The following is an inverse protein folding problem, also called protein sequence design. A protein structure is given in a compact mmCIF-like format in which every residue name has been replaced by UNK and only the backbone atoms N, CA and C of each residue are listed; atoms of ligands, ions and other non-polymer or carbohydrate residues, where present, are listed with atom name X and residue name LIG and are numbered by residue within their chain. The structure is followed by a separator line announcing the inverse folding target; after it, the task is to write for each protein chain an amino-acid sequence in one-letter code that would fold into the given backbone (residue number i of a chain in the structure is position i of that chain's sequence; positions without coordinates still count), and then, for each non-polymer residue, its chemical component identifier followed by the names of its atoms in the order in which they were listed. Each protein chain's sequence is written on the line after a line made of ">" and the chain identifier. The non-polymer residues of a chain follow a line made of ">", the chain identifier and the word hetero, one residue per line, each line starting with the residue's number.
data_IF_168193517173
#
_entry.id   IF_168193517173
#
_cell.length_a   1.000
_cell.length_b   1.000
_cell.length_c   1.000
_cell.angle_alpha   90.00
_cell.angle_beta   90.00
_cell.angle_gamma   90.00
#
_symmetry.space_group_name_H-M   'P 1'
#
loop_
_entity.id
_entity.type
_entity.pdbx_description
1 polymer ?
#
# COMPACT_ATOMS: atom_id res chain seq x y z
N UNK A 1 17.67 15.73 -12.13
CA UNK A 1 17.14 15.41 -11.14
C UNK A 1 15.99 16.62 -10.60
N UNK A 2 14.90 17.05 -10.45
CA UNK A 2 14.37 17.75 -10.06
C UNK A 2 14.38 17.84 -8.73
N UNK A 3 15.07 18.62 -8.13
CA UNK A 3 14.90 19.51 -6.43
C UNK A 3 13.41 19.39 -5.93
N UNK A 4 12.96 18.22 -5.49
CA UNK A 4 11.73 19.26 -5.26
C UNK A 4 11.86 19.64 -3.33
N UNK A 5 12.14 20.69 -3.45
CA UNK A 5 12.28 21.62 -2.27
C UNK A 5 11.11 21.54 -1.37
N UNK A 6 11.21 20.29 -0.48
CA UNK A 6 10.48 20.03 0.71
C UNK A 6 10.53 21.33 2.07
N UNK A 7 9.72 22.59 1.58
CA UNK A 7 9.71 23.40 2.29
C UNK A 7 8.38 23.05 3.40
N UNK A 8 8.94 23.29 4.79
CA UNK A 8 8.16 23.05 5.83
C UNK A 8 6.56 23.82 5.68
N UNK A 9 6.92 25.18 5.14
CA UNK A 9 5.55 26.09 5.17
C UNK A 9 4.52 25.99 3.79
N UNK A 10 5.45 25.74 2.82
CA UNK A 10 4.33 24.88 1.56
C UNK A 10 3.88 23.42 2.26
N UNK A 11 4.78 22.89 2.84
CA UNK A 11 3.94 21.38 3.45
C UNK A 11 2.93 21.75 4.46
N UNK A 12 2.93 22.48 5.74
CA UNK A 12 1.94 22.81 6.64
C UNK A 12 1.13 22.91 5.45
N UNK A 13 0.68 24.40 4.99
CA UNK A 13 0.17 24.89 4.38
C UNK A 13 -1.13 23.74 3.62
N UNK A 14 -0.15 22.65 2.84
CA UNK A 14 -0.92 22.11 2.01
C UNK A 14 -1.66 20.89 2.70
N UNK A 15 -1.14 20.50 4.01
CA UNK A 15 -1.73 19.55 4.55
C UNK A 15 -3.19 20.29 5.71
N UNK A 16 -3.01 21.34 6.00
CA UNK A 16 -3.92 22.23 6.45
C UNK A 16 -4.97 22.55 5.97
N UNK A 17 -4.63 22.93 4.79
CA UNK A 17 -5.70 23.94 4.24
C UNK A 17 -6.28 22.88 2.90
N UNK A 18 -5.54 21.76 2.50
CA UNK A 18 -5.87 20.95 1.40
C UNK A 18 -5.77 19.34 1.27
N UNK A 19 -6.81 18.83 0.52
CA UNK A 19 -6.10 17.20 0.51
C UNK A 19 -5.12 16.92 0.26
N UNK A 20 -4.37 16.09 0.26
CA UNK A 20 -2.97 15.65 -0.29
C UNK A 20 -3.18 14.19 -0.71
N UNK A 21 -2.45 14.15 -2.21
CA UNK A 21 -2.08 12.59 -2.20
C UNK A 21 -0.33 12.65 -2.82
N UNK A 22 0.00 11.80 -2.41
CA UNK A 22 1.42 11.14 -2.57
C UNK A 22 1.67 10.12 -3.83
N UNK A 23 0.58 10.36 -4.90
CA UNK A 23 0.43 10.05 -6.00
C UNK A 23 -0.15 11.10 -7.55
N UNK A 24 1.03 10.41 -8.42
CA UNK A 24 0.41 11.03 -9.46
C UNK A 24 -0.57 10.50 -11.05
N UNK A 25 -1.05 10.87 -11.55
CA UNK A 25 -2.55 10.47 -12.19
C UNK A 25 -2.57 10.72 -13.83
N UNK A 26 -2.16 10.02 -14.56
CA UNK A 26 -2.17 10.24 -16.31
C UNK A 26 -2.83 11.41 -16.69
N UNK A 27 -4.22 10.95 -16.08
CA UNK A 27 -5.34 11.82 -16.43
C UNK A 27 -6.00 12.92 -15.68
N UNK A 28 -5.27 13.12 -14.57
CA UNK A 28 -5.39 14.22 -13.33
C UNK A 28 -7.10 13.32 -12.62
N UNK A 29 -7.50 12.25 -13.06
CA UNK A 29 -8.40 11.48 -12.65
C UNK A 29 -7.78 10.27 -11.45
N UNK A 30 -8.57 10.49 -10.36
CA UNK A 30 -8.21 9.55 -8.90
C UNK A 30 -8.73 8.30 -9.34
N UNK A 31 -8.15 7.49 -9.89
CA UNK A 31 -8.54 5.90 -10.29
C UNK A 31 -7.75 5.08 -10.13
N UNK A 32 -7.85 3.67 -10.21
CA UNK A 32 -6.85 2.34 -9.95
C UNK A 32 -5.90 2.72 -11.33
N UNK A 33 -7.06 2.71 -12.62
CA UNK A 33 -6.46 2.94 -13.49
C UNK A 33 -5.64 3.90 -14.60
N UNK A 34 -5.35 5.02 -13.78
CA UNK A 34 -4.67 6.26 -14.44
C UNK A 34 -3.78 6.80 -13.46
N UNK A 35 -3.15 5.55 -12.09
CA UNK A 35 -2.18 5.75 -11.08
C UNK A 35 -0.74 5.94 -12.30
N UNK A 36 -0.18 6.76 -12.13
CA UNK A 36 1.45 6.80 -12.53
C UNK A 36 2.28 6.01 -11.89
N UNK A 37 2.59 6.91 -10.86
CA UNK A 37 3.61 6.79 -9.83
C UNK A 37 3.34 7.40 -8.32
N UNK A 38 3.99 6.61 -7.11
CA UNK A 38 3.92 7.61 -6.63
C UNK A 38 4.86 8.10 -5.51
N UNK A 39 4.97 9.22 -5.16
CA UNK A 39 5.94 10.07 -4.96
C UNK A 39 6.79 10.64 -3.44
N UNK A 40 5.21 10.09 -2.65
CA UNK A 40 5.43 10.17 -0.72
C UNK A 40 4.61 9.31 -0.28
N UNK A 41 5.40 8.31 0.58
CA UNK A 41 4.63 7.75 1.89
C UNK A 41 3.58 8.34 2.51
N UNK A 42 2.38 7.88 2.67
CA UNK A 42 0.79 8.82 3.29
C UNK A 42 0.60 7.45 4.76
N UNK A 43 1.60 7.88 5.74
CA UNK A 43 0.85 6.98 7.05
C UNK A 43 -0.23 7.35 7.13
N UNK A 44 -1.14 6.18 7.75
CA UNK A 44 -2.62 6.75 8.70
C UNK A 44 -2.21 6.31 9.39
N UNK A 45 -2.07 6.28 11.12
CA UNK A 45 -2.62 5.89 12.64
C UNK A 45 -3.81 6.46 12.99
N UNK A 46 -5.22 5.64 12.76
CA UNK A 46 -6.80 6.17 12.76
C UNK A 46 -7.11 5.70 14.18
N UNK A 47 -6.08 4.49 14.76
CA UNK A 47 -6.74 3.45 15.46
C UNK A 47 -6.68 4.05 17.09
N UNK A 48 -5.74 4.69 17.36
CA UNK A 48 -5.21 5.15 18.25
C UNK A 48 -4.81 4.77 19.35
N UNK A 49 -4.00 3.80 18.66
CA UNK A 49 -3.07 2.26 18.92
C UNK A 49 -1.69 3.16 19.28
N UNK A 50 -1.14 4.33 18.52
CA UNK A 50 -0.02 4.75 18.31
C UNK A 50 -0.27 6.30 18.98
N UNK A 51 0.10 6.27 20.16
CA UNK A 51 0.09 7.87 20.92
C UNK A 51 0.74 9.25 20.07
N UNK A 52 0.46 10.25 20.05
CA UNK A 52 1.19 11.39 19.79
C UNK A 52 3.17 11.10 20.15
N UNK A 53 3.27 11.25 21.43
CA UNK A 53 4.58 11.05 21.78
C UNK A 53 4.99 10.13 21.21
N UNK A 54 4.52 8.68 21.45
CA UNK A 54 5.51 7.40 20.47
C UNK A 54 5.83 7.90 19.19
N UNK A 55 4.86 8.70 18.57
CA UNK A 55 4.97 8.32 17.05
C UNK A 55 6.13 9.69 16.73
N UNK A 56 5.99 10.73 17.71
CA UNK A 56 7.02 12.05 17.36
C UNK A 56 8.58 11.44 17.79
N UNK A 57 8.41 10.54 19.47
CA UNK A 57 9.84 10.14 19.61
C UNK A 57 10.78 9.21 17.95
N UNK A 58 9.73 8.41 17.81
CA UNK A 58 10.00 7.29 16.55
C UNK A 58 10.26 8.35 15.42
N UNK A 59 9.46 9.49 15.10
CA UNK A 59 9.92 10.11 13.82
C UNK A 59 11.40 10.65 14.18
N UNK A 60 11.48 10.97 15.30
CA UNK A 60 13.63 11.58 15.84
C UNK A 60 14.38 10.54 14.93
N UNK A 61 14.11 9.03 15.42
CA UNK A 61 15.11 8.10 14.80
C UNK A 61 15.28 7.85 13.39
N UNK A 62 13.95 8.15 12.41
CA UNK A 62 13.86 8.13 11.14
C UNK A 62 15.01 8.42 10.68
N UNK A 63 16.20 8.08 9.34
CA UNK A 63 16.81 8.25 8.48
C UNK A 63 16.25 9.08 7.24
N UNK A 64 15.56 10.02 7.41
CA UNK A 64 14.66 10.26 6.30
C UNK A 64 14.02 11.41 7.07
N UNK A 65 13.95 12.79 5.64
CA UNK A 65 12.80 13.81 6.24
C UNK A 65 11.20 13.23 6.78
N UNK A 66 10.82 14.07 7.17
CA UNK A 66 9.49 13.78 7.39
C UNK A 66 8.37 14.72 8.25
N UNK A 67 6.88 14.66 7.68
CA UNK A 67 6.08 15.52 8.18
C UNK A 67 5.28 14.82 9.17
N UNK A 68 4.49 15.01 10.24
CA UNK A 68 3.86 14.29 11.12
C UNK A 68 2.62 15.06 11.25
N UNK A 69 1.88 14.78 11.38
CA UNK A 69 0.55 15.97 11.41
C UNK A 69 -1.12 15.37 11.89
N UNK A 70 -1.95 15.85 12.39
CA UNK A 70 -3.22 15.47 13.07
C UNK A 70 -4.45 15.13 11.77
N UNK A 71 -4.95 14.35 11.73
CA UNK A 71 -6.40 13.67 11.00
C UNK A 71 -7.59 15.25 11.38
N UNK A 72 -8.14 15.40 10.68
CA UNK A 72 -9.37 16.42 10.95
C UNK A 72 -10.33 15.52 11.84
N UNK A 73 -10.44 14.70 12.07
CA UNK A 73 -10.88 13.65 13.53
C UNK A 73 -10.14 13.77 14.31
N UNK A 74 -8.66 14.18 14.60
CA UNK A 74 -8.05 13.70 15.89
C UNK A 74 -8.71 14.17 17.33
N UNK A 75 -8.39 13.31 18.13
CA UNK A 75 -9.62 13.43 19.77
C UNK A 75 -10.83 13.95 19.52
N UNK A 76 -11.51 14.01 18.76
CA UNK A 76 -12.77 14.05 18.39
C UNK A 76 -13.46 12.29 18.61
N UNK A 77 -14.72 12.57 18.68
CA UNK A 77 -15.61 11.40 19.34
C UNK A 77 -16.10 11.10 17.33
N UNK A 78 -15.89 9.77 17.54
CA UNK A 78 -16.47 9.10 16.15
C UNK A 78 -17.92 8.09 16.27
N UNK A 79 -18.75 8.51 15.63
CA UNK A 79 -19.89 7.97 15.48
C UNK A 79 -20.09 6.76 14.73
N UNK A 80 -19.67 5.58 14.87
CA UNK A 80 -20.10 4.38 13.59
C UNK A 80 -20.52 3.29 13.99
N UNK A 81 -21.96 2.94 13.08
CA UNK A 81 -22.74 2.01 13.30
C UNK A 81 -23.50 1.81 14.62
N UNK A 82 -23.71 3.28 15.21
CA UNK A 82 -24.92 3.12 16.21
C UNK A 82 -23.58 3.29 17.60
N UNK A 83 -22.90 2.91 17.40
CA UNK A 83 -21.39 3.13 18.80
C UNK A 83 -20.71 4.33 18.12
N UNK A 84 -20.40 5.03 19.74
CA UNK A 84 -19.92 6.15 19.82
C UNK A 84 -18.19 5.60 20.01
N UNK A 85 -17.03 5.89 19.44
CA UNK A 85 -15.72 5.63 19.42
C UNK A 85 -15.40 6.93 20.33
N UNK A 86 -14.34 6.26 21.52
CA UNK A 86 -13.99 7.43 22.67
C UNK A 86 -12.99 8.46 21.33
N UNK A 87 -12.52 9.58 21.48
CA UNK A 87 -11.72 10.70 21.65
C UNK A 87 -10.32 9.83 21.41
N UNK A 88 -9.67 9.73 20.55
CA UNK A 88 -7.97 9.29 20.37
C UNK A 88 -7.42 9.83 19.52
N UNK A 89 -5.79 9.92 19.33
CA UNK A 89 -5.04 10.16 18.48
C UNK A 89 -5.18 9.35 17.19
N UNK A 90 -5.42 10.48 16.52
CA UNK A 90 -5.44 10.28 14.79
C UNK A 90 -4.49 11.04 14.18
N UNK A 91 -3.71 10.43 13.46
CA UNK A 91 -1.93 10.79 12.91
C UNK A 91 -1.83 10.77 11.45
N UNK A 92 -1.07 11.11 11.12
CA UNK A 92 -1.07 11.13 9.49
C UNK A 92 0.61 11.33 9.46
N UNK A 93 1.20 10.50 8.88
CA UNK A 93 2.53 11.00 8.50
C UNK A 93 2.87 11.14 6.75
N UNK A 94 3.51 12.14 6.09
CA UNK A 94 4.53 12.28 4.68
C UNK A 94 5.57 12.32 4.87
N UNK A 95 5.90 11.00 4.34
CA UNK A 95 7.70 10.83 4.17
C UNK A 95 7.68 10.95 2.28
N UNK A 96 8.79 12.00 1.95
CA UNK A 96 8.93 11.67 0.44
C UNK A 96 9.90 10.85 0.40
N UNK A 97 9.82 10.42 -0.96
CA UNK A 97 10.40 9.47 -1.82
C UNK A 97 11.82 9.83 -2.60
N UNK A 98 13.19 9.48 -2.38
CA UNK A 98 14.02 9.86 -2.78
C UNK A 98 14.02 9.92 -4.97
N UNK A 99 13.23 8.42 -4.82
CA UNK A 99 12.55 8.22 -6.48
C UNK A 99 11.70 7.76 -6.36
N UNK A 100 10.43 8.14 -7.47
CA UNK A 100 9.19 7.80 -7.31
C UNK A 100 8.73 5.65 -7.73
N UNK A 101 7.85 5.69 -6.84
CA UNK A 101 7.54 4.16 -7.15
C UNK A 101 6.30 4.38 -8.39
N UNK A 102 6.94 3.29 -9.35
CA UNK A 102 6.31 3.61 -10.94
C UNK A 102 5.70 2.60 -10.98
N UNK A 103 5.99 1.03 -10.54
CA UNK A 103 5.37 -0.10 -10.75
C UNK A 103 3.97 -0.58 -9.46
N UNK A 104 3.02 -1.12 -9.94
CA UNK A 104 2.38 -1.44 -8.61
C UNK A 104 2.82 -2.65 -7.84
N UNK A 105 4.28 -3.28 -8.65
CA UNK A 105 4.10 -4.68 -7.56
C UNK A 105 5.08 -4.24 -6.66
N UNK A 106 6.35 -2.66 -6.99
CA UNK A 106 7.18 -2.02 -5.72
C UNK A 106 6.00 -1.12 -4.67
N UNK A 107 5.22 -1.25 -4.89
CA UNK A 107 4.11 -0.50 -4.60
C UNK A 107 3.80 -0.99 -3.31
N UNK A 108 2.81 -2.37 -3.68
CA UNK A 108 2.83 -3.33 -2.89
C UNK A 108 3.76 -3.60 -1.94
N UNK A 109 4.82 -3.87 -2.00
CA UNK A 109 5.80 -4.39 -1.51
C UNK A 109 6.52 -3.19 -0.47
N UNK A 110 6.55 -2.11 -1.05
CA UNK A 110 7.15 -0.92 0.18
C UNK A 110 5.61 -1.21 1.61
N UNK A 111 4.39 -1.35 0.45
CA UNK A 111 3.14 -1.30 1.65
C UNK A 111 3.05 -1.75 2.49
N UNK A 112 3.56 -3.27 2.25
CA UNK A 112 3.75 -4.60 3.12
C UNK A 112 4.64 -4.64 3.91
N UNK A 113 5.89 -3.51 3.55
CA UNK A 113 6.95 -3.78 4.94
C UNK A 113 6.72 -2.74 5.89
N UNK A 114 5.58 -1.91 5.26
CA UNK A 114 5.54 -1.19 6.72
C UNK A 114 4.53 -1.67 7.98
N UNK A 115 3.55 -2.45 6.49
CA UNK A 115 2.39 -3.10 7.31
C UNK A 115 2.94 -3.82 8.14
N UNK A 116 3.79 -4.56 7.59
CA UNK A 116 4.93 -5.91 8.53
C UNK A 116 5.65 -5.39 9.81
N UNK A 117 6.15 -4.07 9.80
CA UNK A 117 6.68 -3.17 10.35
C UNK A 117 5.45 -3.10 12.21
N UNK A 118 4.47 -1.90 11.17
CA UNK A 118 3.92 -1.74 12.47
C UNK A 118 2.46 -2.33 12.78
N UNK A 119 2.19 -3.47 12.23
CA UNK A 119 0.82 -4.51 12.17
C UNK A 119 1.05 -5.50 12.39
N UNK A 120 1.88 -5.69 14.28
CA UNK A 120 2.44 -6.99 14.24
C UNK A 120 1.54 -7.60 15.64
N UNK A 121 1.67 -8.76 16.05
CA UNK A 121 0.70 -9.52 16.67
C UNK A 121 -0.57 -9.35 16.87
N UNK A 122 -1.28 -9.26 15.56
CA UNK A 122 -2.88 -8.91 15.23
C UNK A 122 -3.07 -7.36 15.69
N UNK A 123 -2.24 -6.27 16.08
CA UNK A 123 -2.46 -5.29 16.15
C UNK A 123 -2.65 -4.53 15.11
N UNK A 124 -3.73 -3.67 14.40
CA UNK A 124 -3.45 -3.06 13.35
C UNK A 124 -2.85 -1.27 13.96
N UNK A 125 -2.29 -0.60 13.77
CA UNK A 125 -1.15 0.28 14.33
C UNK A 125 -1.44 1.60 13.07
N UNK A 126 -1.42 0.81 12.00
CA UNK A 126 -1.49 1.30 10.53
C UNK A 126 -3.07 0.98 9.70
N UNK A 127 -3.67 2.27 9.02
CA UNK A 127 -4.37 1.34 7.83
C UNK A 127 -3.47 1.04 6.99
N UNK A 128 -3.84 -0.33 6.61
CA UNK A 128 -3.42 -1.49 5.62
C UNK A 128 -3.16 -0.58 3.99
N UNK A 129 -4.00 0.35 3.73
CA UNK A 129 -4.45 0.75 2.62
C UNK A 129 -3.33 1.93 2.16
N UNK A 130 -2.68 2.08 3.02
CA UNK A 130 -2.16 3.99 3.43
C UNK A 130 -1.37 4.15 2.34
N UNK A 131 -1.21 3.33 0.90
CA UNK A 131 -0.37 3.97 -0.13
C UNK A 131 -1.19 3.36 -1.20
N UNK A 132 -2.57 2.81 -1.25
CA UNK A 132 -3.48 2.86 -2.34
C UNK A 132 -3.54 3.34 -3.67
N UNK A 133 -3.43 3.06 -4.89
CA UNK A 133 -3.14 3.41 -5.56
C UNK A 133 -4.34 4.99 -5.94
N UNK A 134 -5.56 5.22 -5.25
CA UNK A 134 -6.36 5.98 -5.41
C UNK A 134 -6.26 6.59 -3.65
N UNK A 135 -5.51 6.80 -3.07
CA UNK A 135 -5.62 7.34 -1.58
C UNK A 135 -4.90 8.95 -1.71
N UNK A 136 -5.79 9.23 -0.76
CA UNK A 136 -5.59 10.69 -0.67
C UNK A 136 -5.87 11.02 1.00
N UNK A 137 -5.63 12.03 1.80
CA UNK A 137 -5.51 12.46 2.69
C UNK A 137 -6.28 13.94 2.97
N UNK A 138 -7.47 13.93 3.20
CA UNK A 138 -8.11 15.06 3.30
C UNK A 138 -7.12 16.13 4.44
N UNK A 139 -7.38 17.22 4.36
CA UNK A 139 -6.77 18.32 4.98
C UNK A 139 -7.19 17.94 6.40
N UNK A 140 -5.98 18.48 7.63
CA UNK A 140 -6.18 17.71 9.04
C UNK A 140 -5.93 19.26 9.99
N UNK A 141 -6.74 19.07 10.99
CA UNK A 141 -6.38 19.99 11.98
C UNK A 141 -7.29 19.16 12.88
N UNK A 142 -6.80 19.05 14.55
CA UNK A 142 -6.42 20.43 15.65
C UNK A 142 -5.52 19.84 17.14
N UNK A 143 -4.41 19.75 16.94
CA UNK A 143 -3.01 20.05 15.80
C UNK A 143 -2.06 19.25 16.48
N UNK A 144 -1.80 18.19 15.43
CA UNK A 144 -0.29 17.67 15.49
C UNK A 144 0.73 18.28 14.56
N UNK A 145 1.91 18.96 14.65
CA UNK A 145 2.71 19.25 13.84
C UNK A 145 3.88 18.86 13.81
N UNK A 146 4.71 17.87 13.08
CA UNK A 146 6.07 17.93 13.41
C UNK A 146 6.59 17.88 12.14
N UNK A 147 8.00 18.24 12.23
CA UNK A 147 8.44 18.54 10.82
C UNK A 147 10.10 18.21 10.99
N UNK A 148 10.68 16.86 10.56
CA UNK A 148 11.68 16.66 10.79
C UNK A 148 12.73 16.96 9.27
N UNK A 149 13.69 17.77 9.40
CA UNK A 149 13.94 18.14 8.12
C UNK A 149 15.65 17.88 7.63
N UNK A 150 16.40 18.02 6.92
CA UNK A 150 17.25 17.70 6.62
C UNK A 150 18.42 16.39 6.45
N UNK A 151 17.66 15.42 6.47
CA UNK A 151 18.06 13.67 6.64
C UNK A 151 17.86 13.34 4.78
N UNK A 152 17.14 13.93 4.24
CA UNK A 152 16.39 14.03 2.71
C UNK A 152 15.98 12.96 2.94
N UNK A 153 15.26 12.67 1.37
CA UNK A 153 14.19 11.69 1.35
C UNK A 153 14.67 10.32 1.07
N UNK A 154 13.16 9.17 1.46
CA UNK A 154 13.65 8.30 2.11
C UNK A 154 14.24 7.23 0.28
N UNK A 155 15.26 6.42 0.54
CA UNK A 155 14.99 5.48 -0.41
C UNK A 155 14.66 4.32 -0.26
N UNK A 156 13.64 3.85 -0.58
CA UNK A 156 13.13 3.07 -0.79
C UNK A 156 13.03 1.83 -0.96
N UNK A 157 13.77 1.65 -1.92
CA UNK A 157 14.47 0.35 -2.38
C UNK A 157 15.70 -0.23 -1.19
N UNK A 158 16.13 0.75 -0.48
CA UNK A 158 17.15 0.35 0.90
C UNK A 158 16.29 -0.02 1.43
N UNK A 159 15.25 -0.76 1.60
CA UNK A 159 14.42 -1.17 2.68
C UNK A 159 14.83 -2.60 2.48
N UNK A 160 15.49 -3.46 3.86
CA UNK A 160 15.39 -4.59 4.49
C UNK A 160 14.52 -6.06 3.70
N UNK A 161 15.32 -6.46 3.15
CA UNK A 161 13.57 -7.71 3.33
C UNK A 161 12.91 -7.19 1.95
N UNK A 162 13.03 -6.15 1.36
CA UNK A 162 11.81 -5.70 0.73
C UNK A 162 11.17 -6.53 -0.14
N UNK A 163 11.96 -7.75 -1.05
CA UNK A 163 10.98 -8.66 -1.94
C UNK A 163 11.17 -10.09 -1.40
N UNK A 164 11.27 -10.09 -0.17
CA UNK A 164 11.51 -11.17 0.66
C UNK A 164 10.68 -11.44 0.69
N UNK A 165 9.54 -12.60 0.28
CA UNK A 165 8.29 -13.21 0.74
C UNK A 165 8.28 -13.54 1.83
N UNK A 166 7.64 -13.25 2.86
CA UNK A 166 6.29 -13.48 4.04
C UNK A 166 5.26 -14.83 2.84
N UNK A 167 5.37 -16.04 3.74
CA UNK A 167 4.33 -16.77 2.93
C UNK A 167 2.95 -16.35 2.73
N UNK A 168 2.49 -16.32 1.67
CA UNK A 168 1.62 -15.80 1.25
C UNK A 168 0.28 -15.97 2.18
N UNK A 169 -0.39 -14.91 3.19
CA UNK A 169 -1.16 -14.64 3.65
C UNK A 169 -2.23 -15.29 2.57
N UNK A 170 -3.06 -15.98 2.50
CA UNK A 170 -4.56 -15.76 1.23
C UNK A 170 -5.19 -14.60 1.70
N UNK A 171 -5.31 -13.68 1.07
CA UNK A 171 -6.29 -12.44 0.51
C UNK A 171 -7.59 -13.29 0.82
N UNK A 172 -8.56 -12.02 1.40
CA UNK A 172 -10.03 -12.21 1.00
C UNK A 172 -10.79 -12.32 -0.53
N UNK A 173 -11.05 -13.46 -0.85
CA UNK A 173 -11.45 -13.93 -2.04
C UNK A 173 -12.39 -12.58 -2.56
N UNK A 174 -12.33 -12.32 -3.69
CA UNK A 174 -12.78 -11.63 -4.81
C UNK A 174 -13.85 -11.71 -5.01
N UNK A 175 -15.28 -11.14 -4.93
CA UNK A 175 -16.61 -11.40 -5.73
C UNK A 175 -16.58 -12.37 -6.69
N UNK A 176 -15.80 -12.52 -7.38
CA UNK A 176 -15.53 -13.40 -8.60
C UNK A 176 -14.90 -14.80 -8.08
N UNK A 177 -13.99 -14.77 -7.86
CA UNK A 177 -13.26 -15.99 -6.64
C UNK A 177 -14.70 -16.70 -6.05
N UNK A 178 -15.67 -15.88 -5.01
CA UNK A 178 -16.54 -16.11 -4.34
C UNK A 178 -18.40 -16.69 -5.64
N UNK A 179 -18.39 -16.36 -6.56
CA UNK A 179 -18.92 -17.10 -7.57
C UNK A 179 -18.17 -18.07 -8.39
N UNK A 180 -16.80 -18.47 -8.03
CA UNK A 180 -16.09 -19.97 -8.51
C UNK A 180 -16.06 -19.24 -9.69
N UNK A 181 -16.19 -18.33 -10.82
CA UNK A 181 -15.77 -18.10 -11.96
C UNK A 181 -14.39 -17.75 -12.71
N UNK A 182 -13.51 -17.90 -11.53
CA UNK A 182 -11.95 -18.13 -11.76
C UNK A 182 -11.25 -19.20 -10.73
N UNK A 183 -10.30 -19.12 -11.65
CA UNK A 183 -9.46 -20.22 -10.68
C UNK A 183 -7.87 -19.50 -9.83
N UNK A 184 -7.01 -20.30 -9.20
CA UNK A 184 -5.69 -20.12 -8.71
C UNK A 184 -4.89 -21.37 -9.71
N UNK A 185 -3.62 -20.70 -9.34
CA UNK A 185 -2.42 -21.91 -10.14
C UNK A 185 -2.17 -22.80 -8.56
N UNK A 186 -2.65 -22.98 -7.84
CA UNK A 186 -2.73 -23.65 -6.76
C UNK A 186 -4.03 -24.74 -6.16
N UNK A 187 -5.37 -24.49 -7.02
CA UNK A 187 -6.34 -24.67 -6.97
C UNK A 187 -6.84 -26.27 -7.33
N UNK A 188 -7.11 -27.09 -6.72
CA UNK A 188 -7.48 -28.45 -6.80
C UNK A 188 -8.73 -28.83 -7.50
N UNK A 189 -8.39 -29.23 -8.85
CA UNK A 189 -9.41 -29.43 -9.99
C UNK A 189 -9.65 -31.20 -9.41
N UNK A 190 -10.65 -31.38 -9.78
CA UNK A 190 -11.20 -33.04 -9.68
C UNK A 190 -11.65 -33.08 -11.30
N UNK A 191 -10.83 -34.28 -12.10
CA UNK A 191 -10.64 -34.53 -13.53
C UNK A 191 -12.14 -35.60 -13.82
N UNK A 192 -12.49 -35.62 -15.08
CA UNK A 192 -13.33 -36.49 -15.54
C UNK A 192 -13.63 -38.09 -14.34
N UNK A 193 -12.06 -38.46 -14.28
CA UNK A 193 -12.06 -39.60 -13.67
C UNK A 193 -11.85 -39.92 -12.11
N UNK A 194 -12.16 -38.58 -11.47
CA UNK A 194 -12.33 -38.43 -10.47
C UNK A 194 -10.88 -38.18 -9.87
N UNK A 195 -9.80 -38.14 -10.39
CA UNK A 195 -8.43 -37.89 -9.61
C UNK A 195 -8.57 -36.41 -9.59
N UNK A 196 -7.98 -35.66 -8.43
CA UNK A 196 -7.29 -34.42 -7.76
C UNK A 196 -6.10 -34.00 -8.24
N UNK A 197 -6.39 -32.85 -9.49
CA UNK A 197 -5.15 -32.45 -9.50
C UNK A 197 -4.81 -31.05 -9.51
N UNK A 198 -3.74 -30.68 -9.33
CA UNK A 198 -3.37 -29.31 -9.44
C UNK A 198 -2.97 -28.23 -9.95
N UNK A 199 -4.01 -26.88 -10.49
CA UNK A 199 -3.84 -26.29 -11.28
C UNK A 199 -2.43 -25.34 -11.46
N UNK A 200 -1.11 -25.59 -12.13
CA UNK A 200 -0.52 -25.24 -12.57
C UNK A 200 0.08 -24.62 -13.75
N UNK A 201 0.71 -23.60 -14.01
CA UNK A 201 1.44 -22.77 -15.00
C UNK A 201 2.26 -23.94 -15.84
N UNK A 202 1.90 -23.54 -16.88
CA UNK A 202 2.85 -24.38 -18.34
C UNK A 202 4.16 -23.82 -17.84
N UNK A 203 5.35 -24.47 -17.71
CA UNK A 203 6.48 -24.72 -17.97
C UNK A 203 7.15 -23.98 -19.43
N UNK A 204 8.18 -23.24 -19.41
CA UNK A 204 8.71 -22.92 -20.97
C UNK A 204 8.75 -24.49 -21.63
N UNK A 205 9.01 -24.40 -23.03
CA UNK A 205 9.03 -25.21 -23.68
C UNK A 205 8.12 -26.84 -23.38
N UNK A 206 7.04 -26.18 -22.54
CA UNK A 206 5.42 -27.68 -22.51
C UNK A 206 5.20 -27.29 -23.83
N UNK A 207 5.66 -28.79 -24.66
CA UNK A 207 4.63 -29.03 -25.58
C UNK A 207 2.93 -29.08 -26.01
N UNK A 208 2.40 -28.15 -25.88
CA UNK A 208 0.99 -27.67 -25.89
C UNK A 208 0.39 -28.16 -27.77
N UNK A 209 -0.46 -29.52 -27.37
CA UNK A 209 -1.15 -30.47 -28.56
C UNK A 209 -2.23 -29.34 -28.86
N UNK A 210 -2.48 -29.04 -30.26
CA UNK A 210 -4.10 -28.75 -30.30
C UNK A 210 -4.57 -30.09 -30.74
N UNK A 211 -5.58 -29.82 -30.54
CA UNK A 211 -6.75 -31.18 -30.40
C UNK A 211 -7.36 -31.33 -32.09
N UNK A 212 -7.36 -30.14 -32.79
CA UNK A 212 -7.43 -30.08 -33.84
C UNK A 212 -6.74 -30.11 -35.02
N UNK A 213 -5.37 -29.98 -34.90
CA UNK A 213 -4.04 -29.57 -35.93
C UNK A 213 -3.53 -30.82 -35.63
N UNK A 214 -3.25 -31.88 -35.59
CA UNK A 214 -2.92 -33.42 -35.29
C UNK A 214 -1.03 -33.07 -35.06
N UNK A 215 -0.31 -33.51 -35.63
CA UNK A 215 1.11 -33.84 -35.27
C UNK A 215 1.74 -32.47 -35.96
N UNK A 216 1.30 -31.34 -35.52
CA UNK A 216 1.70 -30.12 -37.00
C UNK A 216 3.04 -29.48 -35.29
N UNK A 217 4.21 -28.73 -36.23
CA UNK A 217 5.24 -29.01 -34.80
C UNK A 217 4.82 -27.84 -33.93
N UNK A 218 5.18 -28.58 -32.83
CA UNK A 218 4.58 -28.10 -31.58
C UNK A 218 4.62 -26.19 -31.44
N UNK A 219 3.87 -25.99 -31.15
CA UNK A 219 3.95 -24.43 -30.75
C UNK A 219 4.40 -24.20 -29.31
N UNK A 220 6.13 -23.88 -29.37
CA UNK A 220 6.11 -24.03 -27.46
C UNK A 220 5.91 -21.92 -26.96
N UNK A 221 6.00 -21.73 -26.31
CA UNK A 221 5.37 -20.86 -25.71
C UNK A 221 6.65 -19.75 -25.30
N UNK A 222 7.69 -19.28 -26.64
CA UNK A 222 8.77 -18.27 -26.50
C UNK A 222 7.99 -17.12 -26.23
#
# INVERSE_FOLDING_TARGET
>A
LREFDWNKQTVIKLTTEFGVSGNEYSDGHKIVGSWGATHAIMLDFDKGTMTKEELLEEQQGWQFDSYVYSSQNHQRKKAKNGKVEPPCDRLRVIIPLAEPITSEFDRQAVEQSFVERYNQNGQEVIDASFMGSARYFAHGTDEVSSFVSGKGPMNWRKIPNLYVKPGKKQGRPSKTENLKLTFRLKDKVKDQHGQIAEVKELEPGTPIYCPFCGDAPHRTND
#
